data_IF_083045231406
#
_entry.id   IF_083045231406
#
_cell.length_a   1.000
_cell.length_b   1.000
_cell.length_c   1.000
_cell.angle_alpha   90.00
_cell.angle_beta   90.00
_cell.angle_gamma   90.00
#
_symmetry.space_group_name_H-M   'P 1'
#
loop_
_entity.id
_entity.type
_entity.pdbx_description
1 polymer ?
#
# COMPACT_ATOMS: atom_id res chain seq x y z
N UNK A 1 -33.22 37.34 16.72
CA UNK A 1 -32.49 38.01 17.47
C UNK A 1 -32.08 37.22 18.53
N UNK A 2 -30.50 37.18 18.69
CA UNK A 2 -29.92 36.40 19.61
C UNK A 2 -29.13 37.59 20.34
N UNK A 3 -29.75 37.46 22.06
CA UNK A 3 -29.25 38.69 22.94
C UNK A 3 -27.71 38.43 22.56
N UNK A 4 -27.20 39.75 22.92
CA UNK A 4 -25.63 40.14 22.75
C UNK A 4 -25.15 39.95 24.80
N UNK A 5 -24.68 39.10 24.96
CA UNK A 5 -24.01 38.64 26.25
C UNK A 5 -22.77 39.61 26.48
N UNK A 6 -23.15 40.72 27.70
CA UNK A 6 -22.39 41.64 28.45
C UNK A 6 -20.86 40.83 28.83
N UNK A 7 -20.30 42.03 28.98
CA UNK A 7 -18.45 41.71 29.31
C UNK A 7 -18.39 41.29 30.54
N UNK A 8 -19.03 40.98 31.19
CA UNK A 8 -19.72 40.10 32.46
C UNK A 8 -19.22 38.51 32.40
N UNK A 9 -20.01 38.60 31.46
CA UNK A 9 -19.97 36.80 31.18
C UNK A 9 -18.87 36.26 31.02
N UNK A 10 -18.09 37.46 29.89
CA UNK A 10 -16.81 36.51 29.58
C UNK A 10 -15.85 36.72 30.55
N UNK A 11 -15.94 37.35 31.71
CA UNK A 11 -14.44 37.58 32.82
C UNK A 11 -14.73 36.68 33.61
N UNK A 12 -16.29 36.10 33.57
CA UNK A 12 -16.95 34.40 34.85
C UNK A 12 -16.09 33.53 34.14
N UNK A 13 -16.29 32.94 32.62
CA UNK A 13 -15.33 32.25 31.53
C UNK A 13 -14.46 31.87 31.94
N UNK A 14 -13.34 33.27 31.92
CA UNK A 14 -12.15 33.11 32.08
C UNK A 14 -11.51 32.55 33.19
N UNK A 15 -12.30 32.68 34.33
CA UNK A 15 -12.11 32.07 35.52
C UNK A 15 -11.85 30.49 35.73
N UNK A 16 -12.69 29.61 34.98
CA UNK A 16 -12.61 28.19 34.87
C UNK A 16 -11.75 28.20 34.24
N UNK A 17 -10.90 28.05 33.74
CA UNK A 17 -9.56 27.08 33.08
C UNK A 17 -9.15 26.68 34.00
N UNK A 18 -8.78 25.11 34.05
CA UNK A 18 -8.74 24.00 34.66
C UNK A 18 -6.74 24.40 34.98
N UNK A 19 -5.92 24.55 36.28
CA UNK A 19 -4.78 25.13 36.93
C UNK A 19 -3.84 24.18 35.71
N UNK A 20 -2.71 24.70 35.33
CA UNK A 20 -1.36 24.53 34.85
C UNK A 20 -1.07 23.30 34.73
N UNK A 21 -0.96 23.15 36.46
CA UNK A 21 -0.73 21.76 36.95
C UNK A 21 -1.61 20.30 36.79
N UNK A 22 -2.75 20.23 36.16
CA UNK A 22 -3.50 19.55 35.76
C UNK A 22 -3.66 18.88 34.26
N UNK A 23 -3.14 20.25 33.70
CA UNK A 23 -3.04 20.19 31.96
C UNK A 23 -1.49 19.04 31.74
N UNK A 24 -0.80 19.88 32.76
CA UNK A 24 0.95 18.80 32.09
C UNK A 24 0.86 18.18 33.37
N UNK A 25 0.00 17.49 34.42
CA UNK A 25 -0.02 16.06 34.66
C UNK A 25 -1.18 14.93 33.80
N UNK A 26 -1.80 15.47 33.00
CA UNK A 26 -2.76 14.87 31.87
C UNK A 26 -1.69 14.49 30.62
N UNK A 27 -1.04 15.66 30.62
CA UNK A 27 -0.01 15.40 29.32
C UNK A 27 1.33 14.25 29.72
N UNK A 28 1.92 13.90 31.01
CA UNK A 28 2.41 13.29 31.08
C UNK A 28 1.95 11.81 31.94
N UNK A 29 0.64 11.63 32.05
CA UNK A 29 -0.20 10.10 31.99
C UNK A 29 -0.72 10.31 30.59
N UNK A 30 -0.85 10.70 29.41
CA UNK A 30 -0.67 10.83 28.41
C UNK A 30 0.71 9.89 27.51
N UNK A 31 1.67 10.44 27.91
CA UNK A 31 3.07 10.33 27.53
C UNK A 31 3.67 9.25 27.93
N UNK A 32 3.01 9.11 29.49
CA UNK A 32 3.58 7.69 30.16
C UNK A 32 2.94 6.45 29.19
N UNK A 33 1.41 6.49 29.01
CA UNK A 33 0.46 5.86 28.42
C UNK A 33 1.31 5.66 27.19
N UNK A 34 2.16 6.61 26.24
CA UNK A 34 2.55 6.46 24.85
C UNK A 34 4.32 5.64 24.85
N UNK A 35 4.64 6.02 26.41
CA UNK A 35 6.25 5.26 26.27
C UNK A 35 5.78 3.89 26.69
N UNK A 36 4.73 3.31 27.75
CA UNK A 36 4.27 1.80 27.71
C UNK A 36 3.91 1.35 26.37
N UNK A 37 3.36 2.09 25.25
CA UNK A 37 2.70 0.86 24.18
C UNK A 37 4.05 1.13 22.92
N UNK A 38 5.09 1.84 23.20
CA UNK A 38 6.37 1.67 22.67
C UNK A 38 6.74 0.42 22.88
N UNK A 39 7.12 -0.20 23.82
CA UNK A 39 7.95 -1.30 24.18
C UNK A 39 7.68 -2.78 23.63
N UNK A 40 6.81 -3.17 22.67
CA UNK A 40 6.54 -4.38 21.93
C UNK A 40 6.73 -3.64 20.54
N UNK A 41 8.23 -3.34 19.81
CA UNK A 41 8.48 -3.30 18.31
C UNK A 41 8.25 -4.92 17.98
N UNK A 42 7.14 -4.96 16.98
CA UNK A 42 6.77 -6.46 16.20
C UNK A 42 8.44 -6.84 15.71
N UNK A 43 9.03 -8.09 16.02
CA UNK A 43 10.23 -8.88 15.95
C UNK A 43 10.44 -8.63 14.81
N UNK A 44 9.24 -8.87 13.85
CA UNK A 44 9.61 -8.84 12.43
C UNK A 44 10.03 -7.26 11.61
N UNK A 45 10.75 -6.11 12.89
CA UNK A 45 10.85 -5.26 12.62
C UNK A 45 12.04 -4.86 12.80
N UNK A 46 12.51 -5.42 13.95
CA UNK A 46 13.98 -5.44 14.94
C UNK A 46 14.86 -4.73 14.21
N UNK A 47 15.54 -5.75 13.19
CA UNK A 47 16.51 -5.11 12.33
C UNK A 47 16.40 -3.28 12.27
N UNK A 48 17.41 -2.81 11.91
CA UNK A 48 17.74 -1.58 11.82
C UNK A 48 17.28 -1.26 10.17
N UNK A 49 17.71 -1.78 9.61
CA UNK A 49 17.36 -1.67 8.07
C UNK A 49 16.11 -1.76 7.58
N UNK A 50 15.07 -2.73 8.38
CA UNK A 50 13.86 -3.61 8.05
C UNK A 50 13.01 -2.60 8.39
N UNK A 51 13.35 -2.08 9.85
CA UNK A 51 12.79 -0.95 10.23
C UNK A 51 12.79 0.32 9.57
N UNK A 52 13.76 0.93 8.86
CA UNK A 52 14.05 1.88 7.79
C UNK A 52 12.98 1.91 6.86
N UNK A 53 12.74 0.54 6.54
CA UNK A 53 12.38 0.02 5.16
C UNK A 53 10.57 0.32 5.75
N UNK A 54 10.46 -0.47 6.48
CA UNK A 54 8.74 -0.05 6.97
C UNK A 54 8.30 1.40 7.07
N UNK A 55 9.11 2.13 7.92
CA UNK A 55 8.75 3.48 8.05
C UNK A 55 8.71 4.17 6.63
N UNK A 56 9.68 3.97 6.25
CA UNK A 56 9.52 5.05 4.72
C UNK A 56 8.62 4.46 3.67
N UNK A 57 8.37 3.31 3.84
CA UNK A 57 7.54 2.24 3.08
C UNK A 57 6.10 3.05 3.66
N UNK A 58 5.50 3.17 4.95
CA UNK A 58 4.27 3.97 5.23
C UNK A 58 4.24 5.39 4.85
N UNK A 59 5.52 6.06 4.90
CA UNK A 59 5.32 7.16 4.52
C UNK A 59 4.62 7.11 2.89
N UNK A 60 5.69 6.75 2.36
CA UNK A 60 5.15 6.69 0.75
C UNK A 60 3.77 6.49 0.73
N UNK A 61 3.09 4.71 1.28
CA UNK A 61 2.10 5.10 1.16
C UNK A 61 0.62 5.48 1.82
N UNK A 62 1.12 6.69 2.56
CA UNK A 62 0.66 8.10 3.15
C UNK A 62 0.54 9.32 1.83
N UNK A 63 1.94 9.19 0.99
CA UNK A 63 1.94 10.12 -0.04
C UNK A 63 0.55 9.58 -1.21
N UNK A 64 0.72 8.22 -1.80
CA UNK A 64 -0.23 7.66 -2.71
C UNK A 64 -2.04 7.62 -2.10
N UNK A 65 -2.03 7.34 -0.75
CA UNK A 65 -3.18 8.24 -0.33
C UNK A 65 -3.82 9.26 -0.55
N UNK A 66 -3.02 10.15 -0.40
CA UNK A 66 -3.12 11.64 -0.67
C UNK A 66 -3.16 11.97 -1.68
N UNK A 67 -2.48 11.84 -2.36
CA UNK A 67 -2.52 11.57 -4.37
C UNK A 67 -4.10 11.26 -4.46
N UNK A 68 -4.21 9.81 -4.31
CA UNK A 68 -5.56 9.12 -5.16
C UNK A 68 -6.88 10.23 -4.61
N UNK A 69 -6.90 10.89 -3.05
CA UNK A 69 -8.26 11.27 -3.00
C UNK A 69 -7.91 12.61 -4.14
N UNK A 70 -7.16 13.33 -4.03
CA UNK A 70 -6.87 14.99 -5.18
C UNK A 70 -7.23 13.88 -6.77
N UNK A 71 -6.80 12.87 -6.92
CA UNK A 71 -7.32 12.66 -8.48
C UNK A 71 -8.69 11.86 -8.52
N UNK A 72 -9.12 11.64 -7.18
CA UNK A 72 -10.93 11.82 -7.10
C UNK A 72 -11.41 12.91 -6.89
N UNK A 73 -11.42 13.88 -6.59
CA UNK A 73 -11.42 14.98 -6.73
C UNK A 73 -11.65 15.98 -8.24
N UNK A 74 -10.68 15.87 -8.94
CA UNK A 74 -9.89 16.29 -10.02
C UNK A 74 -10.88 15.83 -11.04
N UNK A 75 -11.39 14.35 -10.90
CA UNK A 75 -12.12 13.43 -11.49
C UNK A 75 -13.58 13.96 -11.47
N UNK A 76 -13.84 14.11 -10.34
CA UNK A 76 -15.22 14.57 -9.99
C UNK A 76 -15.40 15.80 -10.32
N UNK A 77 -14.92 17.00 -10.65
CA UNK A 77 -15.16 18.39 -11.29
C UNK A 77 -14.73 17.94 -12.80
N UNK A 78 -14.43 16.98 -13.67
CA UNK A 78 -13.92 16.73 -14.80
C UNK A 78 -15.27 15.90 -15.28
N UNK A 79 -15.97 15.13 -14.22
CA UNK A 79 -17.05 14.76 -14.50
C UNK A 79 -18.61 15.82 -14.17
N UNK A 80 -18.71 16.56 -13.77
CA UNK A 80 -19.49 18.33 -13.77
C UNK A 80 -19.45 18.61 -15.28
N UNK A 81 -18.28 18.79 -15.93
CA UNK A 81 -17.92 18.92 -17.05
C UNK A 81 -18.53 18.55 -18.16
N UNK A 82 -18.95 16.98 -17.72
CA UNK A 82 -19.47 16.08 -19.07
C UNK A 82 -20.62 15.19 -18.41
N UNK A 83 -21.27 16.11 -18.17
CA UNK A 83 -22.55 15.57 -18.00
C UNK A 83 -23.01 14.46 -17.20
N UNK A 84 -22.01 14.15 -16.38
CA UNK A 84 -21.91 13.23 -15.36
C UNK A 84 -20.80 11.25 -15.95
N UNK A 85 -20.77 11.75 -17.40
CA UNK A 85 -20.27 10.56 -17.71
C UNK A 85 -18.26 10.57 -17.86
N UNK A 86 -18.94 9.10 -17.18
CA UNK A 86 -17.61 8.56 -16.50
C UNK A 86 -16.50 8.58 -17.46
N UNK A 87 -16.59 7.84 -18.67
CA UNK A 87 -15.48 7.55 -19.55
C UNK A 87 -15.04 9.10 -20.34
N UNK A 88 -15.84 10.37 -20.61
CA UNK A 88 -15.34 11.62 -21.47
C UNK A 88 -15.18 12.47 -19.91
N UNK A 89 -15.21 12.01 -18.78
CA UNK A 89 -14.36 12.77 -17.60
C UNK A 89 -13.14 12.36 -17.44
N UNK A 90 -12.45 10.59 -17.66
CA UNK A 90 -11.73 10.55 -17.85
C UNK A 90 -10.57 10.62 -18.77
N UNK A 91 -10.65 10.67 -20.17
CA UNK A 91 -10.33 11.75 -21.43
C UNK A 91 -10.28 12.69 -20.64
N UNK A 92 -11.10 13.96 -20.59
CA UNK A 92 -10.77 14.94 -19.94
C UNK A 92 -9.74 15.15 -19.06
N UNK A 93 -9.56 14.31 -17.77
CA UNK A 93 -8.60 14.40 -16.49
C UNK A 93 -7.37 14.16 -17.29
N UNK A 94 -7.14 13.09 -18.73
CA UNK A 94 -5.82 12.40 -19.31
C UNK A 94 -5.38 13.93 -20.07
N UNK A 95 -6.45 14.43 -21.29
CA UNK A 95 -6.39 15.35 -21.75
C UNK A 95 -5.47 16.75 -20.28
N UNK A 96 -6.25 17.33 -19.57
CA UNK A 96 -5.44 18.24 -18.13
C UNK A 96 -4.51 18.06 -18.09
N UNK A 97 -3.96 16.61 -17.91
CA UNK A 97 -2.89 15.88 -17.33
C UNK A 97 -1.43 16.58 -18.39
N UNK A 98 -2.19 16.52 -19.56
CA UNK A 98 -1.07 17.32 -20.89
C UNK A 98 -1.29 18.42 -21.10
N UNK A 99 -2.12 19.40 -20.74
CA UNK A 99 -1.92 20.80 -20.78
C UNK A 99 -3.21 20.88 -22.11
N UNK A 100 -4.27 20.04 -21.84
CA UNK A 100 -5.02 20.30 -23.09
C UNK A 100 -6.28 20.06 -22.63
N UNK A 101 -7.19 21.29 -22.42
CA UNK A 101 -8.35 21.92 -22.52
C UNK A 101 -8.66 22.95 -22.40
N UNK A 102 -10.16 23.48 -21.99
CA UNK A 102 -10.29 24.63 -21.87
C UNK A 102 -9.83 25.26 -21.02
N UNK A 103 -10.16 26.95 -20.81
CA UNK A 103 -9.35 27.93 -19.78
C UNK A 103 -10.32 27.46 -18.87
N UNK A 104 -12.03 27.32 -18.66
CA UNK A 104 -12.31 27.01 -17.37
C UNK A 104 -12.43 25.66 -16.92
N UNK A 105 -12.19 24.79 -17.70
CA UNK A 105 -11.94 23.16 -16.82
C UNK A 105 -10.51 23.28 -16.53
N UNK A 106 -9.85 24.32 -17.11
CA UNK A 106 -7.78 24.19 -16.42
C UNK A 106 -8.40 25.29 -14.69
N UNK A 107 -9.10 26.40 -15.07
CA UNK A 107 -9.04 27.27 -14.00
C UNK A 107 -9.60 26.59 -12.94
N UNK A 108 -10.81 25.38 -13.52
CA UNK A 108 -11.66 24.21 -11.83
C UNK A 108 -10.56 23.47 -11.68
N UNK A 109 -9.73 23.24 -11.95
CA UNK A 109 -8.88 21.60 -11.77
C UNK A 109 -7.14 22.33 -11.18
N UNK A 110 -7.04 23.53 -11.07
CA UNK A 110 -5.46 23.90 -11.11
C UNK A 110 -5.28 23.83 -9.96
N UNK A 111 -6.04 24.28 -8.82
CA UNK A 111 -5.26 24.09 -7.34
C UNK A 111 -5.26 22.84 -6.89
N UNK A 112 -6.16 22.13 -7.62
CA UNK A 112 -5.78 20.41 -7.21
C UNK A 112 -4.63 19.64 -7.49
N UNK A 113 -4.70 20.33 -8.96
CA UNK A 113 -3.20 19.63 -9.49
C UNK A 113 -1.65 20.21 -9.19
N UNK A 114 -1.60 21.60 -8.54
CA UNK A 114 -0.39 22.19 -7.94
C UNK A 114 -0.49 21.48 -6.54
N UNK A 115 -1.79 20.93 -6.00
CA UNK A 115 -1.62 20.51 -4.59
C UNK A 115 -1.23 18.74 -4.65
N UNK A 116 -0.85 18.58 -5.61
CA UNK A 116 -0.68 17.06 -6.07
C UNK A 116 0.50 17.24 -6.18
N UNK A 117 1.32 17.95 -6.91
CA UNK A 117 2.36 18.05 -7.16
C UNK A 117 3.81 17.60 -6.22
N UNK A 118 3.77 18.26 -4.76
CA UNK A 118 4.55 18.01 -3.69
C UNK A 118 4.44 16.88 -3.48
N UNK A 119 3.18 16.09 -3.54
CA UNK A 119 3.19 14.63 -2.67
C UNK A 119 3.56 13.16 -4.15
N UNK A 120 3.69 13.94 -5.29
CA UNK A 120 4.21 13.16 -6.41
C UNK A 120 5.82 13.52 -5.98
N UNK A 121 6.64 14.19 -5.55
CA UNK A 121 7.58 14.66 -5.44
C UNK A 121 8.57 13.84 -4.57
N UNK A 122 7.36 13.82 -2.85
CA UNK A 122 7.80 13.41 -1.87
C UNK A 122 7.48 11.94 -1.91
N UNK A 123 6.69 11.31 -2.66
CA UNK A 123 6.20 9.82 -3.03
C UNK A 123 7.83 9.29 -4.04
N UNK A 124 8.67 10.35 -4.92
CA UNK A 124 9.50 9.71 -5.78
C UNK A 124 10.78 10.21 -4.98
N UNK A 125 10.95 10.46 -3.91
CA UNK A 125 11.75 10.73 -2.96
C UNK A 125 11.70 9.40 -2.29
N UNK A 126 10.78 9.07 -1.17
CA UNK A 126 10.44 7.71 -0.33
C UNK A 126 10.73 6.44 -1.31
N UNK A 127 10.42 6.51 -2.27
CA UNK A 127 10.64 5.06 -3.67
C UNK A 127 12.02 5.38 -3.84
N UNK A 128 12.51 6.49 -4.15
CA UNK A 128 14.82 6.53 -4.46
C UNK A 128 15.04 5.83 -2.68
N UNK A 129 14.44 6.16 -1.48
CA UNK A 129 15.14 5.84 -0.09
C UNK A 129 14.82 4.16 -0.05
N UNK A 130 13.49 4.29 -0.42
CA UNK A 130 13.27 2.35 -0.06
C UNK A 130 14.28 1.69 -1.40
N UNK A 131 14.58 2.03 -2.46
CA UNK A 131 14.90 1.30 -3.29
C UNK A 131 17.05 1.37 -2.87
N UNK A 132 17.46 2.26 -2.22
CA UNK A 132 18.75 2.38 -1.76
C UNK A 132 18.72 1.05 -0.70
N UNK A 133 17.58 1.50 0.13
CA UNK A 133 17.63 0.24 1.68
C UNK A 133 17.78 -1.21 1.04
N UNK A 134 16.89 -1.37 0.30
CA UNK A 134 16.63 -2.37 -0.29
C UNK A 134 17.75 -3.19 -0.95
N UNK A 135 18.54 -2.71 -1.38
CA UNK A 135 20.07 -2.72 -2.14
C UNK A 135 20.96 -3.18 -0.98
N UNK A 136 20.80 -2.64 0.44
CA UNK A 136 21.40 -3.40 1.77
C UNK A 136 20.87 -4.77 2.21
N UNK A 137 19.83 -4.85 1.87
CA UNK A 137 19.61 -6.21 2.20
C UNK A 137 20.10 -7.70 1.88
N UNK A 138 20.34 -8.76 1.91
CA UNK A 138 21.98 -9.38 1.70
C UNK A 138 20.77 -10.32 0.48
N UNK A 139 19.50 -10.30 0.34
CA UNK A 139 19.12 -11.17 -0.64
C UNK A 139 18.69 -9.39 -1.91
N UNK A 140 19.54 -8.63 -1.95
CA UNK A 140 19.37 -8.06 -2.88
C UNK A 140 20.00 -8.74 -4.60
N UNK A 141 20.67 -9.51 -4.23
CA UNK A 141 21.60 -10.34 -5.45
C UNK A 141 20.39 -11.05 -6.32
N UNK A 142 19.24 -11.70 -5.86
CA UNK A 142 18.73 -12.28 -6.19
C UNK A 142 17.31 -11.61 -6.87
N UNK A 143 17.03 -10.43 -6.49
CA UNK A 143 16.50 -9.74 -6.97
C UNK A 143 16.97 -8.67 -8.24
N UNK A 144 17.93 -8.37 -8.63
CA UNK A 144 18.60 -8.40 -9.65
C UNK A 144 18.69 -9.12 -10.88
N UNK A 145 18.45 -10.61 -10.56
CA UNK A 145 18.39 -11.83 -11.21
C UNK A 145 17.02 -12.19 -11.86
N UNK A 146 16.06 -11.54 -11.19
CA UNK A 146 14.61 -11.74 -11.56
C UNK A 146 14.23 -10.39 -12.19
N UNK A 147 14.08 -10.72 -13.63
CA UNK A 147 13.45 -9.40 -14.54
C UNK A 147 11.84 -9.04 -14.34
N UNK A 148 11.85 -7.61 -14.09
CA UNK A 148 10.20 -7.56 -13.67
C UNK A 148 9.88 -7.40 -12.04
N UNK A 149 11.46 -7.60 -11.51
CA UNK A 149 10.87 -7.86 -9.24
C UNK A 149 12.22 -6.92 -9.23
N UNK A 150 11.93 -5.82 -9.23
CA UNK A 150 13.06 -4.62 -8.87
C UNK A 150 13.06 -4.53 -7.66
N UNK A 151 14.41 -3.45 -6.85
CA UNK A 151 14.79 -3.13 -5.50
C UNK A 151 13.07 -2.94 -4.92
N UNK A 152 12.46 -1.72 -5.41
CA UNK A 152 11.07 -1.00 -4.84
C UNK A 152 10.00 -2.42 -4.49
N UNK A 153 10.04 -3.34 -5.16
CA UNK A 153 9.08 -4.33 -5.21
C UNK A 153 9.69 -5.10 -3.54
N UNK A 154 10.76 -5.48 -3.67
CA UNK A 154 11.58 -6.09 -2.21
C UNK A 154 11.07 -5.18 -1.40
N UNK A 155 11.32 -4.04 -1.65
CA UNK A 155 11.24 -2.95 -0.26
C UNK A 155 9.56 -2.86 -0.09
N UNK A 156 8.71 -3.33 -1.18
CA UNK A 156 7.06 -3.39 -0.74
C UNK A 156 6.86 -4.49 0.26
N UNK A 157 7.84 -5.22 -0.18
CA UNK A 157 7.35 -6.65 -0.02
C UNK A 157 7.88 -6.73 2.17
N UNK A 158 9.27 -6.21 1.87
CA UNK A 158 9.59 -5.85 3.22
C UNK A 158 8.83 -4.92 4.39
N UNK A 159 8.65 -3.81 3.73
CA UNK A 159 7.86 -2.71 4.30
C UNK A 159 6.16 -3.32 4.68
N UNK A 160 5.73 -4.70 4.01
CA UNK A 160 4.43 -4.84 4.44
C UNK A 160 4.38 -5.86 5.00
N UNK A 161 5.38 -7.41 4.84
CA UNK A 161 5.83 -8.38 5.80
C UNK A 161 7.00 -8.71 6.83
N UNK A 162 7.76 -7.49 6.71
CA UNK A 162 9.12 -7.76 7.44
C UNK A 162 10.04 -8.23 7.14
N UNK A 163 10.92 -8.98 8.64
CA UNK A 163 11.70 -10.25 8.25
C UNK A 163 11.01 -11.45 7.72
N UNK A 164 11.66 -11.91 7.11
CA UNK A 164 10.90 -13.15 6.87
C UNK A 164 11.50 -14.25 7.99
N UNK A 165 12.91 -13.86 8.53
CA UNK A 165 13.03 -15.40 9.33
C UNK A 165 12.15 -14.75 10.95
N UNK A 166 11.31 -13.94 11.13
CA UNK A 166 10.65 -13.58 12.50
C UNK A 166 9.50 -14.53 12.25
N UNK A 167 9.14 -15.64 11.41
CA UNK A 167 8.07 -15.72 11.21
C UNK A 167 7.69 -17.06 11.83
N UNK A 168 7.10 -17.92 12.79
CA UNK A 168 7.19 -19.36 13.54
C UNK A 168 6.95 -19.86 12.46
N UNK A 169 5.58 -20.16 11.52
CA UNK A 169 5.22 -21.02 10.78
C UNK A 169 5.87 -21.11 9.19
N UNK A 170 6.77 -20.03 9.31
CA UNK A 170 7.96 -19.96 8.26
C UNK A 170 7.30 -18.86 6.79
N UNK A 171 7.16 -20.67 5.74
CA UNK A 171 6.68 -19.91 4.75
C UNK A 171 4.95 -19.07 4.80
N UNK A 172 4.40 -20.35 5.31
CA UNK A 172 2.75 -20.69 5.70
C UNK A 172 2.59 -18.81 6.49
N UNK A 173 3.72 -18.30 7.22
CA UNK A 173 3.29 -17.50 7.98
C UNK A 173 3.27 -15.90 7.14
N UNK A 174 4.05 -15.97 6.45
CA UNK A 174 4.59 -15.39 5.42
C UNK A 174 3.38 -15.04 4.37
N UNK A 175 3.05 -16.24 3.54
CA UNK A 175 1.93 -16.29 3.19
C UNK A 175 0.18 -15.60 3.44
N UNK A 176 0.05 -16.09 4.52
CA UNK A 176 -0.82 -15.49 5.55
C UNK A 176 -0.94 -14.08 5.92
N UNK A 177 0.41 -13.45 6.19
CA UNK A 177 0.93 -11.90 6.18
C UNK A 177 0.64 -11.01 5.10
N UNK A 178 0.53 -12.02 3.37
CA UNK A 178 0.92 -11.36 2.18
C UNK A 178 -0.53 -11.54 1.94
N UNK A 179 -1.52 -12.56 2.23
CA UNK A 179 -2.70 -12.51 1.57
C UNK A 179 -3.12 -13.26 1.09
N UNK A 180 -1.64 -14.10 0.91
CA UNK A 180 -1.55 -15.40 -0.25
C UNK A 180 -2.09 -17.08 0.13
N UNK A 181 -2.22 -17.11 1.67
CA UNK A 181 -2.48 -18.23 1.91
C UNK A 181 -4.38 -18.95 1.71
N UNK A 182 -4.28 -19.77 1.60
CA UNK A 182 -5.89 -21.03 1.65
C UNK A 182 -6.07 -21.25 3.31
N UNK A 183 -7.01 -20.89 3.46
CA UNK A 183 -7.88 -21.10 4.83
C UNK A 183 -8.78 -22.27 4.76
N UNK A 184 -9.08 -23.10 5.33
CA UNK A 184 -10.14 -23.87 5.39
C UNK A 184 -10.77 -23.98 3.78
N UNK A 185 -9.83 -24.79 2.85
CA UNK A 185 -9.81 -24.89 1.38
C UNK A 185 -10.11 -23.43 0.73
N UNK A 186 -10.60 -22.39 1.19
CA UNK A 186 -10.77 -21.04 0.31
C UNK A 186 -9.32 -20.07 0.45
N UNK A 187 -9.24 -19.58 -0.56
CA UNK A 187 -8.36 -18.17 -0.55
C UNK A 187 -8.85 -16.84 0.67
N UNK A 188 -7.81 -16.56 1.37
CA UNK A 188 -7.39 -15.40 1.83
C UNK A 188 -8.92 -14.39 1.43
N UNK A 189 -9.01 -13.72 2.31
CA UNK A 189 -10.20 -12.74 1.70
C UNK A 189 -10.68 -11.97 2.88
N UNK A 190 -11.43 -10.55 2.05
CA UNK A 190 -11.79 -9.56 3.14
C UNK A 190 -13.16 -10.37 3.78
N UNK A 191 -13.13 -10.43 5.36
CA UNK A 191 -14.52 -11.31 6.21
C UNK A 191 -15.04 -9.52 6.55
N UNK A 192 -16.57 -9.84 6.54
CA UNK A 192 -17.27 -8.71 6.71
C UNK A 192 -17.37 -9.22 8.70
N UNK A 193 -17.64 -9.92 9.14
CA UNK A 193 -17.17 -10.91 10.60
C UNK A 193 -15.69 -10.47 10.79
N UNK A 194 -15.88 -9.37 12.60
CA UNK A 194 -14.31 -9.18 13.19
C UNK A 194 -13.81 -10.33 13.30
N UNK A 195 -14.44 -10.92 14.07
CA UNK A 195 -13.74 -12.52 14.62
C UNK A 195 -12.97 -13.43 13.40
N UNK A 196 -13.49 -13.90 12.34
CA UNK A 196 -12.66 -13.64 11.36
C UNK A 196 -12.19 -13.07 10.22
N UNK A 197 -12.09 -11.81 10.54
CA UNK A 197 -10.96 -10.88 10.11
C UNK A 197 -10.17 -10.76 10.65
N UNK A 198 -10.25 -10.64 11.56
CA UNK A 198 -8.93 -11.33 12.35
C UNK A 198 -8.38 -12.63 12.30
N UNK A 199 -8.99 -13.42 12.64
CA UNK A 199 -8.17 -14.83 12.42
C UNK A 199 -7.76 -14.84 10.59
N UNK A 200 -8.33 -14.30 10.01
CA UNK A 200 -7.66 -14.14 8.56
C UNK A 200 -6.79 -13.65 8.14
N UNK A 201 -6.82 -11.89 8.75
CA UNK A 201 -5.23 -11.22 9.19
C UNK A 201 -5.82 -10.72 7.51
N UNK A 202 -6.66 -10.67 6.94
CA UNK A 202 -6.26 -10.25 5.40
C UNK A 202 -6.01 -8.62 5.36
N UNK A 203 -5.65 -8.15 4.08
CA UNK A 203 -5.33 -6.74 4.00
C UNK A 203 -5.74 -6.48 2.76
N UNK A 204 -6.21 -5.82 2.16
CA UNK A 204 -6.73 -5.65 0.60
C UNK A 204 -5.30 -4.79 0.15
N UNK A 205 -4.72 -3.91 0.88
CA UNK A 205 -3.51 -2.71 0.66
C UNK A 205 -2.71 -3.97 0.86
N UNK A 206 -2.33 -4.55 1.58
CA UNK A 206 -1.26 -5.25 1.59
C UNK A 206 -1.28 -6.54 0.54
N UNK A 207 -2.57 -7.16 -0.09
CA UNK A 207 -2.59 -8.06 -0.95
C UNK A 207 -2.08 -7.36 -2.61
N UNK A 208 -2.41 -5.86 -2.66
CA UNK A 208 -2.02 -4.97 -3.79
C UNK A 208 -0.91 -4.67 -4.14
N UNK A 209 0.09 -5.20 -2.71
CA UNK A 209 1.36 -4.66 -3.38
C UNK A 209 2.01 -6.31 -3.97
N UNK A 210 1.39 -7.15 -3.40
CA UNK A 210 1.93 -9.02 -4.10
C UNK A 210 1.42 -9.03 -5.86
N UNK A 211 0.25 -8.30 -5.63
CA UNK A 211 -0.56 -8.75 -7.06
C UNK A 211 0.44 -7.34 -7.67
N UNK A 212 0.70 -6.30 -8.09
CA UNK A 212 1.08 -5.77 -8.22
C UNK A 212 2.71 -5.90 -9.15
N UNK A 213 3.43 -6.32 -8.06
CA UNK A 213 4.99 -7.20 -8.28
C UNK A 213 4.15 -8.28 -9.60
N UNK A 214 3.41 -9.32 -9.44
CA UNK A 214 2.62 -10.53 -10.07
C UNK A 214 2.83 -9.99 -11.53
N UNK A 215 1.86 -8.75 -11.86
CA UNK A 215 1.32 -8.14 -12.74
C UNK A 215 2.73 -7.74 -13.60
N UNK A 216 3.87 -6.84 -12.43
CA UNK A 216 5.51 -6.42 -13.07
C UNK A 216 5.86 -7.31 -13.58
N UNK A 217 6.39 -8.43 -12.84
CA UNK A 217 6.47 -9.88 -13.73
C UNK A 217 5.87 -10.41 -15.18
N UNK A 218 4.74 -10.60 -14.92
CA UNK A 218 3.93 -11.00 -15.97
C UNK A 218 4.53 -10.13 -17.48
N UNK A 219 4.32 -8.89 -17.16
CA UNK A 219 4.40 -7.71 -18.38
C UNK A 219 6.18 -7.66 -18.96
N UNK A 220 7.38 -7.78 -18.13
CA UNK A 220 8.58 -7.86 -17.93
C UNK A 220 9.12 -9.37 -18.72
N UNK A 221 8.50 -10.53 -18.25
CA UNK A 221 8.99 -11.52 -18.62
C UNK A 221 9.27 -12.03 -20.21
N UNK A 222 8.33 -11.77 -20.89
CA UNK A 222 7.87 -12.04 -22.60
C UNK A 222 7.07 -12.94 -22.33
N UNK A 223 6.57 -13.56 -23.79
CA UNK A 223 5.73 -14.85 -23.82
C UNK A 223 6.43 -15.60 -24.61
N UNK A 224 5.79 -16.64 -24.67
CA UNK A 224 5.94 -17.75 -25.58
C UNK A 224 7.68 -18.38 -25.22
N UNK A 225 8.41 -18.37 -26.57
CA UNK A 225 9.57 -18.79 -26.47
C UNK A 225 10.99 -17.65 -25.75
N UNK A 226 10.42 -16.56 -25.86
CA UNK A 226 11.08 -15.93 -24.66
C UNK A 226 10.49 -15.53 -23.19
N UNK A 227 9.72 -16.66 -23.07
CA UNK A 227 9.13 -16.64 -21.08
C UNK A 227 10.21 -16.91 -20.28
N UNK A 228 10.39 -15.86 -20.09
CA UNK A 228 10.89 -16.17 -18.42
C UNK A 228 10.41 -16.75 -17.00
N UNK A 229 11.53 -17.29 -16.52
CA UNK A 229 10.61 -18.89 -15.42
C UNK A 229 9.53 -18.26 -14.78
N UNK A 230 9.50 -17.03 -14.17
CA UNK A 230 7.81 -16.82 -13.98
C UNK A 230 6.52 -16.75 -14.63
N UNK A 231 6.97 -16.62 -16.26
CA UNK A 231 5.64 -16.47 -16.95
C UNK A 231 5.64 -17.74 -17.34
N UNK A 232 6.64 -18.30 -17.46
CA UNK A 232 6.13 -20.08 -17.88
C UNK A 232 5.39 -20.49 -16.92
N UNK A 233 5.47 -19.99 -15.35
CA UNK A 233 5.09 -20.81 -14.38
C UNK A 233 3.60 -20.31 -14.67
N UNK A 234 3.34 -19.26 -14.91
CA UNK A 234 2.06 -18.38 -15.11
C UNK A 234 1.06 -19.23 -16.19
N UNK A 235 1.97 -19.04 -17.27
CA UNK A 235 1.45 -19.75 -18.46
C UNK A 235 0.65 -21.18 -18.05
N UNK A 236 1.35 -22.08 -17.93
CA UNK A 236 1.35 -23.52 -17.51
C UNK A 236 -0.04 -23.27 -16.26
N UNK A 237 0.21 -22.76 -15.46
CA UNK A 237 -1.13 -23.21 -14.39
C UNK A 237 -2.21 -22.04 -15.25
N UNK A 238 -2.16 -21.21 -15.30
CA UNK A 238 -2.93 -21.09 -16.39
C UNK A 238 -4.32 -21.69 -17.51
N UNK A 239 -2.94 -22.89 -18.01
CA UNK A 239 -3.72 -23.67 -18.90
C UNK A 239 -4.71 -24.52 -17.66
N UNK A 240 -3.92 -24.83 -17.05
CA UNK A 240 -4.74 -26.43 -16.02
C UNK A 240 -5.71 -25.26 -15.37
N UNK A 241 -6.26 -24.01 -15.21
CA UNK A 241 -6.91 -23.77 -14.13
C UNK A 241 -8.32 -23.23 -15.53
N UNK A 242 -7.89 -22.93 -16.79
CA UNK A 242 -9.13 -23.09 -17.46
C UNK A 242 -9.79 -23.98 -17.86
N UNK A 243 -9.13 -25.31 -17.80
CA UNK A 243 -9.91 -26.24 -17.22
C UNK A 243 -10.85 -26.89 -16.45
N UNK A 244 -10.58 -25.69 -14.99
CA UNK A 244 -11.14 -26.02 -13.78
C UNK A 244 -12.27 -25.11 -13.54
N UNK A 245 -12.18 -23.62 -14.17
CA UNK A 245 -12.76 -22.59 -13.94
C UNK A 245 -13.78 -22.17 -14.87
N UNK A 246 -14.88 -21.58 -15.23
CA UNK A 246 -15.11 -21.02 -16.38
C UNK A 246 -15.23 -19.84 -17.26
N UNK A 247 -14.77 -19.31 -15.73
CA UNK A 247 -13.76 -17.29 -16.37
C UNK A 247 -12.54 -17.43 -16.38
N UNK A 248 -11.96 -16.90 -18.19
CA UNK A 248 -10.37 -17.02 -18.40
C UNK A 248 -9.90 -15.81 -17.10
N UNK A 249 -10.85 -14.91 -16.66
CA UNK A 249 -10.78 -13.78 -15.82
C UNK A 249 -10.29 -14.56 -14.37
N UNK A 250 -10.59 -15.44 -14.03
CA UNK A 250 -10.84 -16.64 -12.86
C UNK A 250 -9.18 -17.43 -13.52
N UNK A 251 -9.27 -17.91 -14.05
CA UNK A 251 -7.70 -18.74 -14.63
C UNK A 251 -6.85 -17.98 -14.20
N UNK A 252 -7.09 -16.86 -15.21
CA UNK A 252 -5.57 -15.55 -14.65
C UNK A 252 -5.25 -15.46 -13.51
N UNK A 253 -6.22 -15.02 -12.71
CA UNK A 253 -6.02 -14.98 -10.76
C UNK A 253 -5.52 -15.67 -10.52
N UNK A 254 -6.39 -16.92 -10.74
CA UNK A 254 -5.39 -18.16 -10.12
C UNK A 254 -4.20 -18.14 -10.34
N UNK A 255 -3.85 -18.15 -11.53
CA UNK A 255 -2.21 -18.51 -12.34
C UNK A 255 -1.19 -17.35 -11.90
N UNK A 256 -1.66 -16.36 -11.66
CA UNK A 256 -1.31 -14.91 -10.80
C UNK A 256 -0.69 -15.23 -9.39
N UNK A 257 -1.63 -15.59 -8.63
CA UNK A 257 -1.76 -15.75 -7.31
C UNK A 257 -0.56 -17.00 -7.15
N UNK A 258 -0.35 -17.78 -7.89
CA UNK A 258 0.08 -18.77 -8.10
C UNK A 258 2.30 -18.64 -7.78
N UNK A 259 1.74 -17.80 -9.52
CA UNK A 259 3.06 -17.35 -9.95
C UNK A 259 3.47 -16.55 -8.88
N UNK A 260 3.10 -15.72 -8.06
CA UNK A 260 3.23 -14.61 -7.23
C UNK A 260 3.58 -15.29 -5.76
N UNK A 261 2.87 -16.57 -5.55
CA UNK A 261 3.60 -17.26 -4.67
C UNK A 261 4.89 -18.13 -4.86
N UNK A 262 5.52 -18.71 -5.77
CA UNK A 262 6.26 -19.08 -6.25
C UNK A 262 7.54 -18.01 -5.70
N UNK A 263 7.49 -16.17 -6.55
CA UNK A 263 8.13 -15.54 -6.09
C UNK A 263 8.49 -15.50 -4.44
N UNK A 264 7.59 -15.38 -3.95
CA UNK A 264 7.95 -15.45 -2.15
C UNK A 264 8.23 -16.56 -1.54
N UNK A 265 8.46 -17.54 -2.39
CA UNK A 265 8.78 -18.86 -1.65
C UNK A 265 10.37 -18.82 -2.02
N UNK A 266 10.61 -18.62 -3.31
CA UNK A 266 11.91 -18.86 -4.06
C UNK A 266 12.65 -17.51 -2.97
N UNK A 267 12.62 -16.00 -2.97
CA UNK A 267 12.85 -14.98 -1.89
C UNK A 267 12.87 -15.36 -0.60
N UNK A 268 12.02 -16.23 -0.10
CA UNK A 268 12.55 -16.83 1.41
C UNK A 268 13.46 -17.95 1.54
N UNK A 269 13.57 -18.89 0.20
CA UNK A 269 15.02 -19.96 0.54
C UNK A 269 16.10 -18.64 0.23
N UNK A 270 15.90 -18.09 -0.68
CA UNK A 270 17.65 -16.87 -0.93
C UNK A 270 17.73 -16.50 0.61
N UNK A 271 16.31 -15.73 1.01
CA UNK A 271 16.83 -15.13 2.85
C UNK A 271 17.23 -15.75 3.90
N UNK A 272 17.07 -17.32 3.61
CA UNK A 272 17.44 -18.71 4.50
C UNK A 272 19.23 -18.61 4.08
N UNK A 273 19.22 -18.30 2.87
CA UNK A 273 20.66 -19.08 2.42
C UNK A 273 21.47 -17.58 2.69
N UNK A 274 21.43 -16.66 2.77
CA UNK A 274 22.12 -15.30 3.02
C UNK A 274 22.98 -14.97 4.61
#
# INVERSE_FOLDING_TARGET
>A
LVPIRTRRDAIELAHQQPEASEITQKCHHSIASHKTRRSIMDKRYEDPTIAKIYLTWRNRQNMVRAEAKLVLQIKAICRSFRDGDIKEANKLFAQLKRGEGTMDEYAATKPLFEARQPLLESRAEFEKWLVGLAKELPVSTFVDKVKGFGHLGLAGIVGEVGDFMEYEKELDGIYKRAGLAVIDGQRQRKCSNAEMALAHGYSPSRHSVFWTIGDSLLKSQGKEENAGPYRRIYDTRKTLERERVDSDGHAHNRAMRYMTKKLVRDLFVEWKAA
#
